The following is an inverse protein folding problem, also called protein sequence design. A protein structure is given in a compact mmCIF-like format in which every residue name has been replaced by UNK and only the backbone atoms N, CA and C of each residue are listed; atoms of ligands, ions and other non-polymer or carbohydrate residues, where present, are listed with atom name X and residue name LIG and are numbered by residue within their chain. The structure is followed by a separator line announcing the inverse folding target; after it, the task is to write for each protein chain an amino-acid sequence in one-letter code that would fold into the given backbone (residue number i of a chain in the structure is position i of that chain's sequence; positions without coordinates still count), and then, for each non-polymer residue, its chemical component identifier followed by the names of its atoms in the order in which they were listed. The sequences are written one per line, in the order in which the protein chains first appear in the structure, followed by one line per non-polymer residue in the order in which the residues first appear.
data_IF_980608433326
#
_entry.id   IF_980608433326
#
_cell.length_a   1.000
_cell.length_b   1.000
_cell.length_c   1.000
_cell.angle_alpha   90.00
_cell.angle_beta   90.00
_cell.angle_gamma   90.00
#
_symmetry.space_group_name_H-M   'P 1'
#
loop_
_entity.id
_entity.type
_entity.pdbx_description
1 polymer ?
#
# COMPACT_ATOMS: atom_id res chain seq x y z
N UNK A 1 14.39 2.58 8.10
CA UNK A 1 14.73 3.27 7.58
C UNK A 1 15.05 4.39 6.97
N UNK A 2 15.37 5.66 7.13
CA UNK A 2 15.16 7.12 7.31
C UNK A 2 15.50 7.55 5.61
N UNK A 3 14.50 7.75 4.96
CA UNK A 3 14.71 8.71 3.50
C UNK A 3 15.63 9.54 3.60
N UNK A 4 16.12 9.97 4.36
CA UNK A 4 16.83 11.34 5.14
C UNK A 4 18.53 10.48 3.99
N UNK A 5 18.87 9.63 4.44
CA UNK A 5 20.00 9.11 3.96
C UNK A 5 20.42 8.43 2.77
N UNK A 6 19.04 8.33 1.94
CA UNK A 6 18.95 8.15 0.81
C UNK A 6 18.59 9.41 -0.07
N UNK A 7 18.05 10.37 0.11
CA UNK A 7 18.59 11.89 0.00
C UNK A 7 19.53 12.12 -0.16
N UNK A 8 20.40 12.15 0.98
CA UNK A 8 22.20 12.40 0.88
C UNK A 8 22.87 11.84 -0.35
N UNK A 9 22.64 10.22 -0.32
CA UNK A 9 23.66 9.90 -0.86
C UNK A 9 22.80 10.21 -2.42
N UNK A 10 22.19 10.39 -3.13
CA UNK A 10 21.77 10.94 -4.39
C UNK A 10 22.30 12.13 -4.34
N UNK A 11 22.56 12.95 -3.53
CA UNK A 11 23.41 14.11 -3.49
C UNK A 11 24.38 14.02 -3.70
N UNK A 12 25.20 13.52 -3.26
CA UNK A 12 26.87 13.47 -3.31
C UNK A 12 27.12 12.41 -4.42
N UNK A 13 26.09 11.34 -4.93
CA UNK A 13 26.57 11.31 -6.40
C UNK A 13 26.27 12.05 -7.86
N UNK A 14 25.51 12.47 -7.59
CA UNK A 14 25.40 13.58 -7.88
C UNK A 14 26.45 14.70 -8.38
N UNK A 15 26.88 14.85 -7.17
CA UNK A 15 28.13 16.36 -7.40
C UNK A 15 29.38 15.38 -8.01
N UNK A 16 29.60 14.41 -7.23
CA UNK A 16 30.70 13.30 -8.30
C UNK A 16 30.56 12.93 -10.02
N UNK A 17 29.17 12.63 -10.21
CA UNK A 17 28.91 12.84 -11.87
C UNK A 17 29.19 14.34 -12.19
N UNK A 18 28.47 15.09 -11.94
CA UNK A 18 29.54 16.50 -12.36
C UNK A 18 30.32 16.62 -12.52
N UNK A 19 31.33 16.29 -11.68
CA UNK A 19 32.96 16.66 -11.44
C UNK A 19 33.79 15.80 -12.46
N UNK A 20 32.65 14.33 -12.47
CA UNK A 20 33.50 13.07 -13.55
C UNK A 20 32.50 12.80 -14.19
N UNK A 21 32.10 12.90 -15.71
CA UNK A 21 31.11 12.64 -16.07
C UNK A 21 31.69 11.09 -17.03
N UNK A 22 31.58 9.95 -16.08
CA UNK A 22 32.05 8.91 -16.45
C UNK A 22 30.70 7.74 -16.43
N UNK A 23 30.75 7.00 -17.25
CA UNK A 23 29.72 6.08 -16.75
C UNK A 23 29.97 5.18 -15.95
N UNK A 24 30.17 5.18 -15.08
CA UNK A 24 30.29 4.45 -13.47
C UNK A 24 29.83 5.54 -12.72
N UNK A 25 30.29 6.79 -12.52
CA UNK A 25 29.18 7.69 -11.44
C UNK A 25 27.63 7.69 -12.47
N UNK A 26 27.74 7.47 -13.34
CA UNK A 26 26.52 7.22 -13.64
C UNK A 26 25.54 6.63 -13.64
N UNK A 27 26.07 5.17 -12.93
CA UNK A 27 25.66 3.87 -13.00
C UNK A 27 25.16 4.27 -11.59
N UNK A 28 25.89 4.81 -10.65
CA UNK A 28 26.40 4.79 -9.04
C UNK A 28 25.15 5.93 -8.95
N UNK A 29 24.62 6.73 -9.38
CA UNK A 29 23.77 7.99 -8.96
C UNK A 29 22.21 7.18 -9.88
N UNK A 30 22.29 6.22 -10.92
CA UNK A 30 20.97 5.74 -10.92
C UNK A 30 20.54 4.65 -9.90
N UNK A 31 21.63 4.27 -9.55
CA UNK A 31 21.22 3.27 -8.30
C UNK A 31 21.00 3.95 -6.99
N UNK A 32 21.20 5.17 -6.58
CA UNK A 32 20.76 6.01 -5.56
C UNK A 32 19.92 6.30 -5.73
N UNK A 33 19.19 6.55 -6.63
CA UNK A 33 17.52 7.09 -7.63
C UNK A 33 17.07 6.23 -7.11
N UNK A 34 17.57 4.93 -7.48
CA UNK A 34 16.60 3.76 -7.57
C UNK A 34 16.47 3.34 -6.19
N UNK A 35 17.66 3.77 -4.98
CA UNK A 35 16.87 2.95 -3.72
C UNK A 35 16.30 4.31 -2.84
N UNK A 36 16.74 5.41 -3.43
CA UNK A 36 15.80 6.74 -2.74
C UNK A 36 14.25 6.55 -3.33
N UNK A 37 14.09 5.76 -4.74
CA UNK A 37 12.72 5.81 -5.02
C UNK A 37 12.08 4.81 -4.04
N UNK A 38 12.93 3.37 -4.17
CA UNK A 38 12.06 2.10 -3.15
C UNK A 38 11.82 2.35 -2.13
N UNK A 39 12.89 3.50 -1.12
CA UNK A 39 12.71 4.09 0.28
C UNK A 39 11.45 5.03 0.55
N UNK A 40 11.11 5.87 -0.18
CA UNK A 40 10.02 6.44 -0.72
C UNK A 40 9.17 5.66 -1.28
N UNK A 41 9.01 4.76 -1.33
CA UNK A 41 8.08 3.60 -2.12
C UNK A 41 6.90 3.42 -1.13
N UNK A 42 5.71 3.49 -0.71
CA UNK A 42 4.68 2.53 0.30
C UNK A 42 5.31 1.41 0.15
N UNK A 43 5.32 1.21 1.71
CA UNK A 43 5.36 -0.81 1.74
C UNK A 43 4.09 -1.63 1.79
N UNK A 44 3.40 -1.56 0.71
CA UNK A 44 2.01 -1.89 0.64
C UNK A 44 1.78 -3.21 1.84
N UNK A 45 2.87 -4.38 1.83
CA UNK A 45 2.56 -4.96 2.93
C UNK A 45 2.85 -4.78 4.17
N UNK A 46 3.44 -3.86 4.60
CA UNK A 46 3.13 -2.87 6.01
C UNK A 46 1.95 -2.08 6.38
N UNK A 47 1.42 -1.65 5.38
CA UNK A 47 0.15 -1.21 5.04
C UNK A 47 -0.68 -2.04 5.56
N UNK A 48 -0.73 -2.87 4.90
CA UNK A 48 -1.64 -4.33 5.40
C UNK A 48 -1.90 -4.56 6.70
N UNK A 49 -0.15 -5.14 6.72
CA UNK A 49 0.38 -5.89 8.43
C UNK A 49 0.41 -7.10 7.96
N UNK A 50 0.79 -7.52 6.82
CA UNK A 50 1.17 -8.90 6.01
C UNK A 50 2.46 -9.04 6.03
N UNK A 51 2.94 -10.48 6.18
CA UNK A 51 4.35 -10.48 5.67
C UNK A 51 4.12 -10.36 4.04
N UNK A 52 6.07 -10.16 3.30
CA UNK A 52 5.76 -10.22 1.80
C UNK A 52 5.53 -11.93 1.04
N UNK A 53 5.58 -12.32 1.83
CA UNK A 53 5.31 -14.05 1.56
C UNK A 53 3.81 -14.20 2.02
N UNK A 54 3.07 -13.29 2.41
CA UNK A 54 1.46 -13.85 2.37
C UNK A 54 0.70 -14.27 1.59
N UNK A 55 0.13 -14.96 1.68
CA UNK A 55 -0.59 -15.56 0.83
C UNK A 55 -1.80 -14.77 0.51
N UNK A 56 -3.09 -14.72 -1.13
CA UNK A 56 -4.00 -13.40 -1.15
C UNK A 56 -4.98 -13.89 0.00
N UNK A 57 -5.13 -15.34 0.64
CA UNK A 57 -6.24 -14.85 1.54
C UNK A 57 -5.91 -14.09 2.97
N UNK A 58 -4.65 -14.20 3.14
CA UNK A 58 -4.34 -13.57 4.32
C UNK A 58 -4.55 -11.90 4.05
N UNK A 59 -3.89 -11.86 3.01
CA UNK A 59 -3.84 -10.40 2.16
C UNK A 59 -5.12 -9.69 2.41
N UNK A 60 -6.31 -10.89 1.97
CA UNK A 60 -7.86 -10.47 1.84
C UNK A 60 -8.20 -10.37 3.19
N UNK A 61 -8.16 -11.44 4.25
CA UNK A 61 -8.56 -11.01 5.44
C UNK A 61 -7.54 -9.50 6.26
N UNK A 62 -6.18 -9.65 5.95
CA UNK A 62 -5.92 -8.23 6.73
C UNK A 62 -6.35 -7.29 5.84
N UNK A 63 -6.74 -6.74 4.96
CA UNK A 63 -7.72 -6.02 3.79
C UNK A 63 -9.06 -5.59 4.80
N UNK A 64 -9.72 -6.70 4.58
CA UNK A 64 -11.18 -6.67 5.43
C UNK A 64 -10.86 -5.96 7.16
N UNK A 65 -10.13 -6.63 7.72
CA UNK A 65 -9.58 -6.12 8.99
C UNK A 65 -9.49 -5.07 9.24
N UNK A 66 -8.47 -3.45 8.14
CA UNK A 66 -8.09 -2.70 7.86
C UNK A 66 -8.79 -1.50 7.85
N UNK A 67 -9.66 -2.23 6.84
CA UNK A 67 -10.70 -1.58 6.03
C UNK A 67 -12.15 -1.40 7.19
N UNK A 68 -12.31 -2.19 8.03
CA UNK A 68 -13.51 -1.74 9.20
C UNK A 68 -12.65 -1.30 10.35
N UNK A 69 -11.37 -1.47 10.17
CA UNK A 69 -10.82 -0.21 11.74
C UNK A 69 -10.48 1.15 11.25
N UNK A 70 -10.19 1.26 10.00
CA UNK A 70 -10.17 2.96 9.19
C UNK A 70 -11.70 3.19 8.65
N UNK A 71 -12.42 2.29 8.72
CA UNK A 71 -13.62 3.14 7.67
C UNK A 71 -14.30 4.17 8.63
N UNK A 72 -14.76 5.21 7.60
CA UNK A 72 -15.23 7.00 8.16
C UNK A 72 -16.38 6.52 9.48
N UNK A 73 -17.45 5.70 8.95
CA UNK A 73 -18.60 5.42 10.02
C UNK A 73 -18.05 5.08 11.09
N UNK A 74 -16.83 4.24 12.19
CA UNK A 74 -16.16 4.46 13.18
C UNK A 74 -15.98 5.62 13.44
N UNK A 75 -15.61 6.61 13.11
CA UNK A 75 -14.57 7.54 13.29
C UNK A 75 -15.44 8.80 13.15
N UNK A 76 -16.58 8.96 12.60
CA UNK A 76 -17.46 9.94 12.81
C UNK A 76 -17.56 11.02 13.79
N UNK A 77 -17.48 10.41 14.80
CA UNK A 77 -17.29 10.95 16.17
C UNK A 77 -15.86 11.20 16.52
N UNK A 78 -14.98 11.34 15.78
CA UNK A 78 -13.51 11.87 16.05
C UNK A 78 -13.16 13.36 15.85
N UNK A 79 -11.93 13.66 15.77
CA UNK A 79 -11.94 15.08 15.73
C UNK A 79 -11.46 14.80 14.07
N UNK A 80 -11.53 16.10 13.08
CA UNK A 80 -11.23 16.34 11.88
C UNK A 80 -9.43 15.22 11.69
N UNK A 81 -8.80 15.97 12.20
CA UNK A 81 -7.55 15.47 12.05
C UNK A 81 -7.55 14.53 12.36
N UNK A 82 -8.47 13.10 12.93
CA UNK A 82 -8.46 11.87 12.94
C UNK A 82 -8.65 11.06 12.19
N UNK A 83 -9.91 11.86 11.59
CA UNK A 83 -11.19 11.62 10.09
C UNK A 83 -10.40 11.85 9.11
N UNK A 84 -9.04 12.87 8.96
CA UNK A 84 -8.26 12.72 7.91
C UNK A 84 -7.30 11.98 8.12
N UNK A 85 -6.78 11.49 9.03
CA UNK A 85 -5.33 10.26 9.29
C UNK A 85 -6.36 9.27 8.66
N UNK A 86 -7.47 8.61 9.16
CA UNK A 86 -7.72 7.23 8.74
C UNK A 86 -8.14 7.10 7.35
N UNK A 87 -8.81 8.37 6.82
CA UNK A 87 -9.30 8.63 5.80
C UNK A 87 -7.75 8.12 5.11
N UNK A 88 -6.70 8.84 5.39
CA UNK A 88 -5.60 8.53 4.66
C UNK A 88 -5.46 7.38 4.56
N UNK A 89 -5.05 6.53 5.95
CA UNK A 89 -4.78 5.10 5.43
C UNK A 89 -5.85 4.05 5.32
N UNK A 90 -6.95 4.46 5.40
CA UNK A 90 -8.08 3.62 4.48
C UNK A 90 -7.96 4.05 2.65
N UNK A 91 -7.65 5.19 1.88
CA UNK A 91 -6.84 4.98 0.68
C UNK A 91 -5.79 4.52 0.90
N UNK A 92 -4.93 4.00 1.78
CA UNK A 92 -3.93 3.34 1.48
C UNK A 92 -3.75 2.15 1.51
N UNK A 93 -4.61 1.62 2.43
CA UNK A 93 -5.08 0.10 2.83
C UNK A 93 -5.86 -0.34 1.47
N UNK A 94 -6.82 0.19 0.97
CA UNK A 94 -7.47 0.77 -0.60
C UNK A 94 -6.39 -0.02 -1.63
N UNK A 95 -5.75 1.05 -1.90
CA UNK A 95 -4.07 1.19 -2.56
C UNK A 95 -3.31 -0.48 -2.75
N UNK A 96 -3.50 -0.68 -0.96
CA UNK A 96 -2.59 -1.85 -1.13
C UNK A 96 -2.71 -3.26 -1.50
N UNK A 97 -4.20 -3.53 -1.12
CA UNK A 97 -4.86 -4.57 -1.84
C UNK A 97 -4.81 -4.48 -3.18
N UNK A 98 -5.29 -3.14 -3.89
CA UNK A 98 -5.14 -3.77 -5.68
C UNK A 98 -4.06 -3.94 -5.85
N UNK A 99 -2.87 -4.29 -5.49
CA UNK A 99 -1.65 -4.45 -6.37
C UNK A 99 -1.60 -5.30 -5.56
N UNK A 100 -2.02 -5.72 -4.11
CA UNK A 100 -1.38 -7.25 -3.36
C UNK A 100 -2.48 -8.60 -4.02
N UNK A 101 -3.61 -8.02 -4.00
CA UNK A 101 -4.64 -9.06 -4.39
C UNK A 101 -4.62 -9.86 -6.17
N UNK A 102 -3.92 -8.97 -6.57
CA UNK A 102 -3.75 -9.51 -8.28
C UNK A 102 -2.04 -10.07 -8.17
N UNK A 103 -1.83 -11.00 -8.42
CA UNK A 103 -0.56 -11.87 -8.40
C UNK A 103 0.46 -11.49 -9.71
N UNK A 104 -0.75 -10.40 -10.99
CA UNK A 104 0.08 -9.87 -12.02
C UNK A 104 0.44 -8.89 -11.36
N UNK A 105 0.27 -7.85 -10.46
CA UNK A 105 0.42 -6.75 -10.04
C UNK A 105 1.11 -7.01 -8.64
N UNK A 106 1.15 -7.85 -7.79
CA UNK A 106 2.47 -8.18 -6.83
C UNK A 106 3.66 -8.54 -7.38
N UNK A 107 3.54 -9.24 -8.66
CA UNK A 107 5.01 -9.64 -9.35
C UNK A 107 5.61 -8.22 -10.12
N UNK A 108 4.64 -7.59 -10.37
CA UNK A 108 5.51 -6.17 -10.87
C UNK A 108 5.61 -5.09 -10.26
N UNK A 109 5.15 -5.13 -8.60
CA UNK A 109 5.62 -4.48 -7.53
C UNK A 109 6.77 -5.32 -6.91
N UNK A 110 6.49 -6.29 -6.92
CA UNK A 110 7.91 -7.38 -5.92
C UNK A 110 9.24 -7.19 -7.25
N UNK A 111 8.82 -7.50 -8.65
CA UNK A 111 10.19 -6.96 -9.65
C UNK A 111 10.27 -5.39 -9.81
N UNK A 112 9.93 -4.72 -9.10
CA UNK A 112 9.77 -3.22 -9.44
C UNK A 112 9.74 -2.54 -10.57
N UNK A 113 8.92 -3.40 -11.34
CA UNK A 113 8.57 -2.63 -12.80
C UNK A 113 8.19 -1.51 -12.89
N UNK A 114 7.34 -1.22 -11.69
CA UNK A 114 6.26 -0.24 -11.63
C UNK A 114 7.26 1.28 -11.64
N UNK A 115 8.43 0.54 -11.29
CA UNK A 115 9.85 1.84 -11.20
C UNK A 115 10.02 2.84 -12.54
N UNK A 116 9.68 2.16 -14.27
CA UNK A 116 9.65 2.70 -15.40
C UNK A 116 8.42 3.14 -16.11
N UNK A 117 7.59 2.81 -15.37
CA UNK A 117 5.85 3.20 -16.08
C UNK A 117 5.81 4.72 -15.25
N UNK A 118 6.06 5.78 -14.89
CA UNK A 118 6.27 7.47 -14.91
C UNK A 118 4.58 7.56 -15.62
N UNK A 119 3.84 7.40 -14.53
CA UNK A 119 2.44 7.54 -14.59
C UNK A 119 1.27 6.33 -14.87
N UNK A 120 0.59 5.42 -14.51
CA UNK A 120 -0.59 4.83 -13.99
C UNK A 120 -1.01 5.33 -12.99
N UNK A 121 -1.54 6.48 -13.39
CA UNK A 121 -2.55 7.66 -13.01
C UNK A 121 -3.73 6.62 -12.17
N UNK A 122 -3.14 6.45 -10.71
CA UNK A 122 -4.16 6.35 -9.58
C UNK A 122 -4.79 7.40 -9.18
N UNK A 123 -5.27 8.15 -9.98
CA UNK A 123 -6.22 9.03 -9.55
C UNK A 123 -7.57 9.29 -9.41
N UNK A 124 -7.68 7.76 -9.87
CA UNK A 124 -9.63 6.97 -9.43
C UNK A 124 -9.90 5.97 -9.04
N UNK A 125 -8.76 5.81 -8.08
CA UNK A 125 -8.97 4.53 -7.13
C UNK A 125 -9.84 4.92 -5.95
N UNK A 126 -11.16 4.98 -6.28
CA UNK A 126 -12.03 5.39 -4.88
C UNK A 126 -12.36 3.97 -4.02
N UNK A 127 -10.89 3.94 -2.98
CA UNK A 127 -10.77 2.89 -1.85
C UNK A 127 -12.46 2.29 -1.29
N UNK A 128 -13.47 3.29 -1.23
CA UNK A 128 -14.73 3.01 -1.00
C UNK A 128 -15.30 2.36 -1.77
N UNK A 129 -15.44 2.47 -2.97
CA UNK A 129 -15.82 1.59 -3.90
C UNK A 129 -15.11 0.26 -3.93
N UNK A 130 -14.20 0.21 -4.08
CA UNK A 130 -13.72 -1.46 -3.75
C UNK A 130 -14.14 -1.68 -2.70
N UNK A 131 -14.09 -1.24 -1.36
CA UNK A 131 -15.10 -1.82 -0.37
C UNK A 131 -16.32 -1.97 -0.93
N UNK A 132 -16.71 -1.32 -0.83
CA UNK A 132 -18.46 -1.56 -1.33
C UNK A 132 -18.56 -2.58 -2.67
N UNK A 133 -17.92 -2.72 -3.67
CA UNK A 133 -17.86 -3.79 -4.40
C UNK A 133 -17.57 -5.54 -3.71
N UNK A 134 -16.42 -4.71 -2.60
CA UNK A 134 -15.77 -6.55 -2.02
C UNK A 134 -17.21 -6.59 -0.57
N UNK A 135 -17.65 -5.60 0.26
CA UNK A 135 -18.48 -5.47 1.00
C UNK A 135 -19.94 -5.47 0.99
N UNK A 136 -20.56 -5.06 -0.21
CA UNK A 136 -21.93 -4.62 -0.15
C UNK A 136 -22.71 -5.06 -1.78
N UNK A 137 -22.29 -6.07 -2.07
CA UNK A 137 -22.17 -6.75 -3.19
C UNK A 137 -23.23 -8.15 -2.43
N UNK A 138 -24.68 -8.42 -3.42
CA UNK A 138 -25.59 -10.03 -2.87
C UNK A 138 -23.97 -11.26 -3.11
N UNK A 139 -23.54 -11.74 -1.88
CA UNK A 139 -22.75 -12.34 -2.08
C UNK A 139 -21.27 -11.89 -1.11
N UNK A 140 -21.76 -11.25 -0.34
CA UNK A 140 -21.35 -11.34 1.22
C UNK A 140 -20.97 -12.53 1.77
N UNK A 141 -19.77 -13.04 1.80
CA UNK A 141 -19.75 -13.94 2.67
C UNK A 141 -20.23 -14.42 4.03
N UNK A 142 -21.38 -14.52 4.34
CA UNK A 142 -21.21 -14.88 5.73
C UNK A 142 -20.25 -16.04 6.73
N UNK A 143 -19.95 -15.02 7.72
CA UNK A 143 -18.65 -15.82 8.77
C UNK A 143 -19.48 -16.73 9.32
N UNK A 144 -19.05 -18.19 8.36
CA UNK A 144 -19.69 -19.35 8.92
C UNK A 144 -17.89 -19.64 9.93
N UNK A 145 -17.53 -19.15 10.91
CA UNK A 145 -16.53 -19.35 11.60
C UNK A 145 -17.26 -20.90 12.26
N UNK A 146 -16.72 -21.71 11.99
CA UNK A 146 -16.76 -22.86 12.80
C UNK A 146 -15.40 -23.16 14.10
N UNK A 147 -16.70 -22.76 14.94
CA UNK A 147 -15.55 -22.42 16.42
C UNK A 147 -16.57 -22.33 17.61
N UNK A 148 -16.70 -23.02 18.53
CA UNK A 148 -17.44 -22.65 19.52
C UNK A 148 -17.91 -21.44 20.65
N UNK A 149 -18.24 -20.37 19.89
CA UNK A 149 -18.06 -19.08 20.43
C UNK A 149 -19.00 -18.25 19.64
N UNK A 150 -20.57 -18.44 20.38
CA UNK A 150 -21.86 -17.30 20.24
C UNK A 150 -21.17 -15.81 19.43
N UNK A 151 -21.14 -15.65 18.31
CA UNK A 151 -21.10 -14.01 18.40
C UNK A 151 -22.45 -13.91 16.84
N UNK A 152 -23.21 -13.46 17.31
CA UNK A 152 -24.26 -13.54 15.86
C UNK A 152 -24.28 -11.81 15.88
N UNK A 153 -24.22 -11.56 14.71
CA UNK A 153 -24.33 -10.22 14.11
C UNK A 153 -25.34 -10.16 12.78
N UNK A 154 -26.65 -9.20 13.82
CA UNK A 154 -27.73 -9.35 12.93
C UNK A 154 -27.90 -7.98 12.53
N UNK A 155 -27.95 -7.32 11.04
CA UNK A 155 -27.86 -6.27 10.45
C UNK A 155 -29.83 -6.40 10.25
N UNK A 156 -30.10 -5.50 10.74
CA UNK A 156 -31.96 -5.04 10.38
C UNK A 156 -31.66 -3.99 9.18
#
# INVERSE_FOLDING_TARGET
MDTEQYEEAVRDYEKVYQTEKTKEHKQLLKNAQLELKKSKRKDYYKILGVDKNASEDEIKKAYRKRALMHHPDRHSGASAEVQKEEEKKFKEVGEAFTILSDPKKKTRYDSGQDLDEEGMNMGDFDANNIFKAFFGGPGGFSFEASGPGNFFFQFG
#
